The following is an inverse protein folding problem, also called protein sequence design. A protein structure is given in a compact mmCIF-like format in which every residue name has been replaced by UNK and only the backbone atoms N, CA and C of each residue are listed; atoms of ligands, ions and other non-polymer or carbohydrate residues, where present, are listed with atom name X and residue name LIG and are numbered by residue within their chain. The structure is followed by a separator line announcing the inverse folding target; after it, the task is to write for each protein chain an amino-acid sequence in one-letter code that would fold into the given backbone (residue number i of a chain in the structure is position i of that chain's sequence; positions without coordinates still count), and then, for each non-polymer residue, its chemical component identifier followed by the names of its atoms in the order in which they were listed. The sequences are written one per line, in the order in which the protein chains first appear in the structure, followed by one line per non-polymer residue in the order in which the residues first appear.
data_IF_204939282910
#
_entry.id   IF_204939282910
#
_cell.length_a   1.000
_cell.length_b   1.000
_cell.length_c   1.000
_cell.angle_alpha   90.00
_cell.angle_beta   90.00
_cell.angle_gamma   90.00
#
_symmetry.space_group_name_H-M   'P 1'
#
loop_
_entity.id
_entity.type
_entity.pdbx_description
1 polymer ?
#
# COMPACT_ATOMS: atom_id res chain seq x y z
N UNK A 1 -8.59 -15.34 -6.15
CA UNK A 1 -7.46 -16.27 -6.36
C UNK A 1 -7.67 -17.36 -5.69
N UNK A 2 -7.92 -17.64 -4.71
CA UNK A 2 -7.83 -18.82 -4.07
C UNK A 2 -8.87 -20.14 -4.25
N UNK A 3 -10.12 -19.46 -4.28
CA UNK A 3 -11.30 -19.86 -4.36
C UNK A 3 -10.99 -20.79 -5.97
N UNK A 4 -10.30 -20.29 -6.47
CA UNK A 4 -10.25 -20.93 -8.22
C UNK A 4 -9.53 -22.09 -8.18
N UNK A 5 -10.52 -22.90 -9.22
CA UNK A 5 -9.70 -24.64 -8.80
C UNK A 5 -8.54 -24.40 -10.01
N UNK A 6 -8.48 -23.29 -11.10
CA UNK A 6 -7.65 -23.76 -12.28
C UNK A 6 -7.12 -22.37 -12.19
N UNK A 7 -5.98 -22.32 -11.12
CA UNK A 7 -5.25 -21.01 -11.07
C UNK A 7 -4.02 -21.54 -11.65
N UNK A 8 -3.55 -21.18 -12.72
CA UNK A 8 -2.70 -21.19 -14.04
C UNK A 8 -1.06 -20.90 -13.11
N UNK A 9 -0.66 -20.40 -12.08
CA UNK A 9 0.44 -19.99 -11.56
C UNK A 9 0.67 -21.12 -9.92
N UNK A 10 1.16 -21.41 -9.84
CA UNK A 10 2.13 -21.53 -8.49
C UNK A 10 2.96 -20.94 -7.66
N UNK A 11 3.01 -20.47 -6.45
CA UNK A 11 3.57 -19.67 -5.23
C UNK A 11 4.50 -20.47 -4.65
N UNK A 12 5.72 -20.25 -4.99
CA UNK A 12 7.05 -21.01 -4.22
C UNK A 12 6.77 -20.71 -2.62
N UNK A 13 6.94 -19.39 -2.50
CA UNK A 13 6.50 -18.79 -0.75
C UNK A 13 5.55 -17.77 -0.96
N UNK A 14 4.73 -17.60 0.23
CA UNK A 14 3.92 -16.46 0.14
C UNK A 14 4.13 -15.97 1.41
N UNK A 15 3.89 -14.30 1.62
CA UNK A 15 4.45 -13.31 2.61
C UNK A 15 2.76 -12.91 2.97
N UNK A 16 2.64 -13.74 4.46
CA UNK A 16 1.08 -12.72 4.69
C UNK A 16 1.71 -13.53 6.49
N UNK A 17 1.25 -12.21 7.00
CA UNK A 17 0.73 -12.09 8.67
C UNK A 17 -0.63 -12.84 9.29
N UNK A 18 -0.96 -13.39 8.37
CA UNK A 18 -1.79 -14.16 9.17
C UNK A 18 -1.86 -15.27 10.48
N UNK A 19 -3.06 -15.03 11.32
CA UNK A 19 -2.76 -15.36 12.68
C UNK A 19 -2.33 -16.10 13.81
N UNK A 20 -1.44 -17.15 13.16
CA UNK A 20 -0.10 -17.65 13.49
C UNK A 20 0.66 -17.11 13.97
N UNK A 21 0.71 -16.04 13.27
CA UNK A 21 1.79 -14.78 13.10
C UNK A 21 1.84 -13.82 14.05
N UNK A 22 0.78 -13.53 15.23
CA UNK A 22 0.45 -12.18 15.89
C UNK A 22 0.35 -13.46 17.25
N UNK A 23 0.81 -14.44 17.41
CA UNK A 23 0.84 -14.75 18.71
C UNK A 23 2.12 -15.73 19.14
N UNK A 24 2.37 -15.96 20.22
CA UNK A 24 3.91 -17.30 20.65
C UNK A 24 3.11 -18.28 21.02
N UNK A 25 1.65 -18.46 20.86
CA UNK A 25 1.15 -19.66 21.44
C UNK A 25 -0.02 -20.10 20.38
N UNK A 26 -0.59 -20.88 19.83
CA UNK A 26 -1.30 -21.13 18.59
C UNK A 26 -2.54 -21.07 19.07
N UNK A 27 -3.60 -20.24 18.58
CA UNK A 27 -5.23 -19.69 18.50
C UNK A 27 -4.99 -19.44 16.91
N UNK A 28 -6.27 -19.38 16.65
CA UNK A 28 -7.05 -18.98 15.60
C UNK A 28 -7.44 -17.80 14.99
N UNK A 29 -7.94 -17.45 14.01
CA UNK A 29 -7.99 -16.12 13.12
C UNK A 29 -9.41 -15.63 12.41
N UNK A 30 -9.33 -14.52 11.76
CA UNK A 30 -10.43 -14.00 11.48
C UNK A 30 -10.78 -14.16 9.76
N UNK A 31 -11.83 -14.21 9.66
CA UNK A 31 -12.75 -15.05 8.37
C UNK A 31 -11.58 -14.88 7.28
N UNK A 32 -11.30 -13.65 6.44
CA UNK A 32 -10.88 -13.92 5.32
C UNK A 32 -9.47 -14.03 5.30
N UNK A 33 -8.87 -13.66 6.10
CA UNK A 33 -7.09 -13.88 6.57
C UNK A 33 -6.96 -15.71 7.12
N UNK A 34 -8.60 -16.00 7.16
CA UNK A 34 -8.12 -17.70 7.22
C UNK A 34 -8.57 -18.45 6.23
N UNK A 35 -9.53 -17.95 5.77
CA UNK A 35 -9.62 -18.66 4.02
C UNK A 35 -8.56 -18.05 3.37
N UNK A 36 -7.77 -17.57 3.49
CA UNK A 36 -6.15 -17.08 3.08
C UNK A 36 -5.38 -17.96 3.09
N UNK A 37 -5.44 -18.14 4.88
CA UNK A 37 -4.25 -19.23 5.50
C UNK A 37 -5.00 -20.82 5.04
N UNK A 38 -6.10 -21.30 5.00
CA UNK A 38 -6.52 -22.24 4.72
C UNK A 38 -6.26 -22.39 2.95
N UNK A 39 -6.39 -21.49 2.22
CA UNK A 39 -5.84 -21.57 0.69
C UNK A 39 -4.41 -21.80 0.68
N UNK A 40 -3.73 -21.30 1.39
CA UNK A 40 -2.40 -21.48 1.53
C UNK A 40 -2.24 -23.32 1.45
N UNK A 41 -2.45 -23.55 2.50
CA UNK A 41 -2.28 -24.83 3.11
C UNK A 41 -2.88 -25.80 2.23
N UNK A 42 -4.32 -25.54 1.64
CA UNK A 42 -4.65 -26.21 0.48
C UNK A 42 -4.24 -27.06 -0.80
N UNK A 43 -3.49 -25.85 -1.18
CA UNK A 43 -2.56 -25.52 -2.05
C UNK A 43 -0.72 -25.99 -2.06
N UNK A 44 -0.69 -26.42 -0.65
CA UNK A 44 0.49 -26.92 -0.58
C UNK A 44 1.41 -26.15 -0.59
N UNK A 45 1.23 -24.50 -0.62
CA UNK A 45 2.52 -23.35 -0.68
C UNK A 45 3.30 -23.10 0.22
N UNK A 46 4.57 -22.50 0.29
CA UNK A 46 5.20 -22.47 1.57
C UNK A 46 4.73 -21.27 1.79
N UNK A 47 4.96 -20.71 3.29
CA UNK A 47 4.37 -19.49 4.06
C UNK A 47 5.67 -18.95 4.55
N UNK A 48 5.24 -17.75 4.75
CA UNK A 48 7.07 -16.95 5.17
C UNK A 48 7.76 -18.15 5.62
N UNK A 49 8.38 -18.36 4.30
CA UNK A 49 9.39 -19.98 4.27
C UNK A 49 10.97 -18.94 4.07
N UNK A 50 10.82 -17.84 3.82
CA UNK A 50 12.01 -16.56 3.37
C UNK A 50 12.32 -15.85 4.96
N UNK A 51 11.39 -16.23 6.01
CA UNK A 51 11.31 -15.61 7.35
C UNK A 51 11.27 -16.49 8.34
N UNK A 52 11.76 -18.05 7.81
CA UNK A 52 11.74 -19.22 8.67
C UNK A 52 10.37 -19.54 9.81
N UNK A 53 9.43 -19.26 8.16
CA UNK A 53 8.31 -19.53 8.78
C UNK A 53 7.82 -18.47 9.86
N UNK A 54 8.36 -17.63 10.55
CA UNK A 54 8.09 -16.67 11.48
C UNK A 54 7.18 -15.41 10.87
N UNK A 55 6.65 -14.56 11.61
CA UNK A 55 5.80 -13.06 11.10
C UNK A 55 7.14 -12.21 10.06
N UNK A 56 6.46 -11.70 9.22
CA UNK A 56 7.48 -10.46 8.37
C UNK A 56 6.84 -9.50 8.69
N UNK A 57 8.24 -9.13 9.58
CA UNK A 57 8.33 -8.14 10.35
C UNK A 57 9.65 -7.29 9.75
N UNK A 58 10.26 -5.90 10.66
CA UNK A 58 11.01 -5.48 10.61
C UNK A 58 11.82 -5.06 11.92
N UNK A 59 12.54 -5.20 12.19
CA UNK A 59 13.33 -5.16 13.79
C UNK A 59 13.35 -3.13 14.09
N UNK A 60 13.00 -2.65 15.37
CA UNK A 60 12.85 -1.40 15.91
C UNK A 60 14.27 -1.07 15.30
N UNK A 61 15.42 -1.60 15.80
CA UNK A 61 16.73 -1.29 15.51
C UNK A 61 17.30 -1.77 14.93
N UNK A 62 18.72 -1.63 14.32
CA UNK A 62 18.92 -2.46 13.05
C UNK A 62 18.97 -2.60 11.27
N UNK A 63 19.56 -3.15 10.89
CA UNK A 63 18.93 -2.73 9.45
C UNK A 63 17.62 -3.81 9.51
N UNK A 64 17.37 -3.07 7.52
CA UNK A 64 15.72 -3.98 7.62
C UNK A 64 16.32 -4.86 6.97
N UNK A 65 15.23 -5.67 6.96
CA UNK A 65 15.40 -7.83 6.73
C UNK A 65 15.55 -7.00 4.78
N UNK A 66 16.44 -7.80 4.05
CA UNK A 66 16.71 -8.24 3.01
C UNK A 66 16.25 -9.86 2.40
N UNK A 67 15.80 -9.88 1.39
CA UNK A 67 15.49 -11.30 0.97
C UNK A 67 15.56 -11.23 -0.60
N UNK A 68 16.39 -11.82 -1.41
CA UNK A 68 16.70 -11.89 -2.98
C UNK A 68 16.13 -13.08 -3.40
N UNK A 69 14.90 -12.78 -3.74
CA UNK A 69 14.06 -13.65 -4.31
C UNK A 69 15.09 -14.34 -6.01
N UNK A 70 14.59 -16.40 -6.33
CA UNK A 70 15.13 -16.98 -7.55
C UNK A 70 14.75 -15.55 -8.87
N UNK A 71 15.95 -15.56 -9.67
CA UNK A 71 15.95 -14.81 -10.59
C UNK A 71 16.81 -13.30 -10.42
N UNK A 72 17.22 -13.02 -9.07
CA UNK A 72 18.22 -12.07 -8.52
C UNK A 72 17.11 -10.35 -8.06
N UNK A 73 15.63 -11.07 -8.58
CA UNK A 73 14.91 -9.24 -7.40
C UNK A 73 15.38 -9.56 -5.77
N UNK A 74 16.19 -8.03 -5.45
CA UNK A 74 15.99 -7.77 -3.86
C UNK A 74 14.78 -7.13 -3.24
N UNK A 75 14.59 -7.94 -2.36
CA UNK A 75 12.96 -7.27 -1.70
C UNK A 75 13.70 -6.77 -0.37
N UNK A 76 13.82 -5.08 -0.25
CA UNK A 76 14.11 -4.91 1.12
C UNK A 76 12.81 -4.45 1.96
N UNK A 77 12.44 -4.96 3.37
CA UNK A 77 11.20 -4.41 4.14
C UNK A 77 10.99 -3.03 4.78
N UNK A 78 10.24 -2.25 4.25
CA UNK A 78 10.07 -1.22 4.95
C UNK A 78 8.63 -1.07 6.23
N UNK A 79 7.97 -2.35 6.32
CA UNK A 79 6.65 -2.38 6.96
C UNK A 79 6.21 -3.74 7.16
N UNK A 80 5.84 -4.38 8.18
CA UNK A 80 5.40 -3.75 9.99
C UNK A 80 6.27 -3.91 10.85
N UNK A 81 6.45 -3.13 11.57
CA UNK A 81 6.94 -3.31 12.93
C UNK A 81 6.26 -4.53 13.65
N UNK A 82 6.75 -5.19 14.71
CA UNK A 82 6.06 -6.10 15.63
C UNK A 82 5.20 -5.66 16.14
N UNK A 83 5.07 -4.72 16.78
CA UNK A 83 4.00 -3.53 17.21
C UNK A 83 2.86 -3.50 16.91
N UNK A 84 2.85 -3.23 15.83
CA UNK A 84 2.03 -3.42 14.31
C UNK A 84 1.48 -4.36 14.08
N UNK A 85 1.76 -5.37 14.64
CA UNK A 85 1.15 -6.78 14.58
C UNK A 85 0.48 -7.28 16.28
N UNK A 86 0.98 -7.01 16.59
CA UNK A 86 0.93 -6.46 18.20
C UNK A 86 -0.75 -6.24 18.48
N UNK A 87 -0.89 -4.88 17.77
CA UNK A 87 -2.07 -3.96 17.52
C UNK A 87 -3.39 -4.76 16.78
N UNK A 88 -2.46 -5.58 16.00
CA UNK A 88 -3.55 -6.54 14.88
C UNK A 88 -4.21 -7.13 15.74
N UNK A 89 -3.68 -7.85 16.58
CA UNK A 89 -4.25 -9.39 17.28
C UNK A 89 -5.68 -9.15 18.30
N UNK A 90 -5.74 -8.14 18.91
CA UNK A 90 -7.31 -7.88 19.47
C UNK A 90 -8.21 -7.47 18.68
N UNK A 91 -8.25 -6.89 17.48
CA UNK A 91 -9.09 -6.50 16.59
C UNK A 91 -9.27 -7.23 15.30
N UNK A 92 -8.41 -8.11 15.57
CA UNK A 92 -8.32 -9.92 14.47
C UNK A 92 -9.35 -10.52 15.37
N UNK A 93 -8.99 -10.67 16.83
CA UNK A 93 -9.69 -11.64 17.47
C UNK A 93 -11.20 -11.26 17.91
N UNK A 94 -11.36 -9.86 17.82
CA UNK A 94 -12.49 -8.76 17.21
C UNK A 94 -13.77 -9.86 16.32
N UNK A 95 -13.00 -9.36 15.04
CA UNK A 95 -13.52 -9.91 13.62
C UNK A 95 -13.95 -11.16 13.45
N UNK A 96 -13.04 -12.12 14.37
CA UNK A 96 -13.24 -13.49 14.56
C UNK A 96 -14.73 -13.91 15.57
N UNK A 97 -15.36 -12.83 16.23
CA UNK A 97 -16.77 -12.83 17.15
C UNK A 97 -18.29 -13.13 15.98
N UNK A 98 -17.67 -11.74 15.38
CA UNK A 98 -18.43 -11.10 14.68
C UNK A 98 -18.81 -11.79 13.29
N UNK A 99 -17.87 -12.50 12.87
CA UNK A 99 -17.86 -13.65 11.70
C UNK A 99 -18.58 -14.69 12.10
N UNK A 100 -19.27 -15.06 13.83
CA UNK A 100 -19.57 -16.33 14.21
C UNK A 100 -18.74 -17.61 14.12
N UNK A 101 -17.68 -17.15 14.15
CA UNK A 101 -16.71 -18.42 14.71
C UNK A 101 -16.16 -18.12 15.96
N UNK A 102 -16.39 -17.29 16.72
CA UNK A 102 -16.28 -17.38 18.14
C UNK A 102 -17.64 -16.67 18.40
N UNK A 103 -17.87 -16.57 19.91
CA UNK A 103 -19.29 -16.09 20.29
C UNK A 103 -19.35 -14.32 20.13
N UNK A 104 -20.54 -13.52 20.10
CA UNK A 104 -20.82 -12.45 19.27
C UNK A 104 -19.99 -10.99 20.61
N UNK A 105 -20.47 -10.08 19.71
CA UNK A 105 -20.33 -9.90 18.44
C UNK A 105 -19.07 -8.54 18.25
N UNK A 106 -19.25 -7.29 17.60
CA UNK A 106 -20.18 -6.12 17.22
C UNK A 106 -19.32 -5.49 16.08
N UNK A 107 -19.93 -4.75 15.26
CA UNK A 107 -19.04 -4.04 14.11
C UNK A 107 -18.76 -2.51 14.35
N UNK A 108 -18.19 -1.96 13.11
CA UNK A 108 -18.14 -0.35 13.58
C UNK A 108 -17.96 0.17 12.09
N UNK A 109 -18.45 1.90 11.79
CA UNK A 109 -18.65 2.08 10.54
C UNK A 109 -18.33 3.29 10.12
N UNK A 110 -16.88 3.15 9.01
CA UNK A 110 -16.93 4.58 9.05
C UNK A 110 -17.48 5.66 8.01
N UNK A 111 -18.02 6.75 8.05
CA UNK A 111 -18.89 7.98 7.68
C UNK A 111 -17.94 8.49 6.19
N UNK A 112 -19.22 8.69 5.55
CA UNK A 112 -18.78 9.12 3.93
C UNK A 112 -18.30 10.49 4.74
N UNK A 113 -17.62 11.03 3.53
CA UNK A 113 -17.01 13.00 3.46
C UNK A 113 -17.75 13.18 2.31
N UNK A 114 -18.55 14.68 2.44
CA UNK A 114 -18.94 15.12 1.44
C UNK A 114 -17.93 15.47 0.02
N UNK A 115 -18.23 15.12 -1.03
CA UNK A 115 -17.51 15.85 -2.24
C UNK A 115 -18.01 16.63 -3.23
N UNK A 116 -17.37 17.89 -3.67
CA UNK A 116 -17.82 18.69 -4.97
C UNK A 116 -17.67 17.44 -6.05
N UNK A 117 -18.35 18.16 -6.83
CA UNK A 117 -18.44 17.63 -8.84
C UNK A 117 -18.04 18.22 -9.68
N UNK A 118 -17.20 19.65 -8.95
CA UNK A 118 -16.51 20.20 -9.73
C UNK A 118 -15.29 19.35 -10.93
N UNK A 119 -14.84 20.18 -11.64
CA UNK A 119 -13.35 19.78 -11.71
C UNK A 119 -12.24 20.81 -10.69
N UNK A 120 -11.09 20.23 -10.67
CA UNK A 120 -10.58 20.30 -9.46
C UNK A 120 -9.68 21.76 -9.98
N UNK A 121 -9.48 23.19 -9.25
CA UNK A 121 -9.04 24.12 -9.72
C UNK A 121 -7.31 23.78 -9.31
N UNK A 122 -6.45 24.86 -8.95
CA UNK A 122 -4.77 25.24 -8.71
C UNK A 122 -5.38 25.23 -6.91
N UNK A 123 -6.04 26.12 -6.21
CA UNK A 123 -6.69 26.16 -5.14
C UNK A 123 -6.21 25.65 -4.50
N UNK A 124 -7.90 24.27 -4.84
CA UNK A 124 -7.94 23.08 -4.21
C UNK A 124 -6.92 22.41 -3.78
N UNK A 125 -5.95 22.28 -4.50
CA UNK A 125 -4.78 21.48 -4.79
C UNK A 125 -3.27 21.98 -3.96
N UNK A 126 -3.50 23.00 -4.11
CA UNK A 126 -2.59 23.77 -2.76
C UNK A 126 -3.04 23.44 -1.70
N UNK A 127 -4.24 24.61 -1.37
CA UNK A 127 -4.66 23.77 -0.13
C UNK A 127 -4.60 21.99 0.63
N UNK A 128 -5.43 21.35 -0.33
CA UNK A 128 -4.90 20.10 0.03
C UNK A 128 -3.79 19.36 0.23
N UNK A 129 -2.72 20.11 -0.31
CA UNK A 129 -1.37 19.36 -0.22
C UNK A 129 -0.42 19.94 0.75
N UNK A 130 -1.14 21.67 1.51
CA UNK A 130 -1.03 22.06 3.14
C UNK A 130 -1.35 21.55 3.92
N UNK A 131 -2.97 20.82 4.00
CA UNK A 131 -3.49 20.64 4.95
C UNK A 131 -3.30 18.97 5.51
N UNK A 132 -3.38 19.66 7.45
CA UNK A 132 -3.12 19.02 8.13
C UNK A 132 -3.65 17.86 7.96
N UNK A 133 -2.43 16.54 7.99
CA UNK A 133 -2.48 15.41 8.13
C UNK A 133 -3.01 14.47 9.36
N UNK A 134 -4.24 14.28 9.15
CA UNK A 134 -4.67 13.19 10.02
C UNK A 134 -4.13 11.63 9.54
N UNK A 135 -3.25 10.93 10.62
CA UNK A 135 -3.18 9.59 10.40
C UNK A 135 -4.27 8.33 9.74
N UNK A 136 -3.81 7.55 9.24
CA UNK A 136 -4.36 6.17 9.25
C UNK A 136 -3.84 5.16 10.79
N UNK A 137 -5.30 5.09 10.74
CA UNK A 137 -5.11 4.43 12.02
C UNK A 137 -5.26 2.85 12.30
N UNK A 138 -5.62 2.41 11.36
CA UNK A 138 -6.35 0.91 11.06
C UNK A 138 -5.23 -0.12 11.69
N UNK A 139 -5.21 -0.65 12.45
CA UNK A 139 -4.11 -1.74 13.32
C UNK A 139 -3.74 -2.76 11.55
N UNK A 140 -5.35 -3.56 11.01
CA UNK A 140 -4.84 -3.69 9.54
C UNK A 140 -4.00 -3.19 8.27
N UNK A 141 -4.20 -2.07 8.21
CA UNK A 141 -3.73 -1.33 7.44
C UNK A 141 -1.72 -1.04 8.09
N UNK A 142 -1.96 -1.19 8.95
CA UNK A 142 -0.13 -0.56 9.65
C UNK A 142 0.21 -2.48 9.83
N UNK A 143 -0.17 -3.30 9.43
CA UNK A 143 0.33 -4.81 9.20
C UNK A 143 1.12 -4.97 7.82
N UNK A 144 0.29 -3.95 6.94
CA UNK A 144 1.25 -4.33 5.51
C UNK A 144 2.05 -4.19 5.72
N UNK A 145 3.14 -5.21 4.52
CA UNK A 145 3.99 -5.86 3.94
C UNK A 145 4.47 -4.49 2.79
N UNK A 146 5.15 -3.84 3.49
CA UNK A 146 5.62 -3.01 2.48
C UNK A 146 7.12 -2.98 2.10
N UNK A 147 7.57 -3.08 0.75
CA UNK A 147 9.15 -3.48 0.34
C UNK A 147 9.24 -2.46 -0.83
N UNK A 148 10.62 -2.13 -0.35
CA UNK A 148 11.52 -1.76 -1.57
C UNK A 148 12.04 -3.10 -1.93
N UNK A 149 11.59 -2.72 -3.69
CA UNK A 149 11.82 -4.16 -4.89
C UNK A 149 13.36 -3.59 -5.87
N UNK A 150 14.12 -4.06 -6.10
CA UNK A 150 15.47 -3.47 -6.78
C UNK A 150 15.28 -5.10 -7.71
N UNK A 151 15.40 -4.75 -8.73
CA UNK A 151 16.03 -5.78 -9.78
C UNK A 151 16.37 -5.03 -10.97
N UNK A 152 17.63 -5.57 -11.63
CA UNK A 152 17.97 -4.73 -13.13
C UNK A 152 18.32 -3.35 -13.29
N UNK A 153 18.91 -3.16 -11.43
CA UNK A 153 19.25 -1.36 -11.63
C UNK A 153 17.93 -0.72 -11.37
N UNK A 154 16.77 -1.22 -11.45
CA UNK A 154 15.48 0.04 -11.40
C UNK A 154 14.75 -0.70 -9.51
N UNK A 155 14.29 0.13 -9.25
CA UNK A 155 13.69 0.26 -7.84
C UNK A 155 12.31 1.13 -7.96
N UNK A 156 11.74 0.01 -7.37
CA UNK A 156 9.98 0.19 -6.92
C UNK A 156 9.96 0.10 -5.64
N UNK A 157 9.07 1.40 -4.68
CA UNK A 157 8.59 0.88 -3.71
C UNK A 157 6.98 0.17 -3.49
N UNK A 158 6.91 -0.85 -3.47
CA UNK A 158 5.32 -1.48 -3.44
C UNK A 158 4.75 -1.41 -1.69
N UNK A 159 3.66 -0.51 -1.51
CA UNK A 159 3.37 -0.19 0.17
C UNK A 159 2.76 -1.19 0.72
N UNK A 160 1.60 -1.77 -0.12
CA UNK A 160 0.21 -2.09 0.03
C UNK A 160 0.04 -0.91 0.75
N UNK A 161 -0.58 -1.30 2.21
CA UNK A 161 -1.67 -0.42 2.97
C UNK A 161 -1.30 0.79 3.73
N UNK A 162 0.52 0.49 4.02
CA UNK A 162 0.97 0.44 5.11
C UNK A 162 1.27 2.18 5.33
N UNK A 163 1.21 2.47 7.00
CA UNK A 163 1.18 3.52 7.46
C UNK A 163 2.89 4.73 7.17
N UNK A 164 2.20 5.61 6.82
CA UNK A 164 3.23 6.78 6.06
C UNK A 164 4.63 7.07 7.06
N UNK A 165 4.04 7.30 8.56
CA UNK A 165 5.49 7.55 9.45
C UNK A 165 6.09 6.20 9.13
N UNK A 166 5.63 5.24 9.18
CA UNK A 166 7.22 3.88 9.68
C UNK A 166 7.45 3.75 7.97
N UNK A 167 6.87 4.24 7.04
CA UNK A 167 7.58 4.13 5.65
C UNK A 167 8.56 5.27 5.37
N UNK A 168 8.18 6.19 6.03
CA UNK A 168 9.12 7.26 6.20
C UNK A 168 10.76 7.18 6.86
N UNK A 169 10.17 6.77 8.30
CA UNK A 169 11.00 6.12 8.76
C UNK A 169 12.35 5.12 8.74
N UNK A 170 11.49 3.92 7.72
CA UNK A 170 12.17 2.96 7.03
C UNK A 170 13.32 3.30 5.68
N UNK A 171 12.53 4.23 4.60
CA UNK A 171 13.41 5.33 4.10
C UNK A 171 14.44 6.16 4.46
N UNK A 172 14.60 6.73 5.69
CA UNK A 172 15.90 7.31 6.95
C UNK A 172 16.74 6.26 7.04
N UNK A 173 16.08 5.41 7.11
CA UNK A 173 17.29 3.98 7.61
C UNK A 173 18.09 3.55 5.99
N UNK A 174 17.29 3.66 5.23
CA UNK A 174 17.92 3.35 4.31
C UNK A 174 19.06 4.49 3.29
N UNK A 175 18.62 5.49 3.56
CA UNK A 175 19.53 6.64 2.87
C UNK A 175 20.78 6.77 3.86
N UNK A 176 20.60 6.94 5.41
CA UNK A 176 21.72 7.08 6.18
C UNK A 176 22.25 8.46 5.95
N UNK A 177 21.29 9.18 5.92
CA UNK A 177 21.53 11.09 6.03
C UNK A 177 22.04 11.41 4.72
N UNK A 178 22.27 10.53 3.67
CA UNK A 178 22.08 10.54 2.57
C UNK A 178 20.88 11.16 1.58
N UNK A 179 20.79 11.42 0.29
CA UNK A 179 19.76 12.34 -0.54
C UNK A 179 18.55 11.35 -0.21
N UNK A 180 17.38 12.13 -1.00
CA UNK A 180 16.26 11.32 -0.97
C UNK A 180 16.49 10.28 -1.63
N UNK A 181 15.52 8.79 -1.71
CA UNK A 181 15.89 7.80 -1.99
C UNK A 181 14.90 7.85 -3.54
N UNK A 182 16.09 7.55 -4.34
CA UNK A 182 15.49 7.62 -5.88
C UNK A 182 14.88 6.31 -6.51
N UNK A 183 13.82 6.58 -7.01
CA UNK A 183 13.22 5.39 -7.53
C UNK A 183 12.47 5.48 -8.67
N UNK A 184 12.18 4.29 -9.88
CA UNK A 184 11.70 4.06 -11.13
C UNK A 184 10.26 4.07 -11.09
N UNK A 185 9.20 3.48 -9.74
CA UNK A 185 8.01 3.68 -9.20
C UNK A 185 7.47 4.11 -8.06
N UNK A 186 6.57 4.59 -7.79
CA UNK A 186 6.28 4.71 -6.53
C UNK A 186 4.51 4.20 -6.13
N UNK A 187 4.47 2.80 -5.93
CA UNK A 187 3.18 2.56 -5.35
C UNK A 187 2.45 3.40 -4.31
N UNK A 188 1.13 3.64 -4.82
CA UNK A 188 0.62 4.75 -3.35
C UNK A 188 -0.13 3.67 -2.72
N UNK A 189 0.35 4.03 -1.06
CA UNK A 189 -0.37 3.42 0.02
C UNK A 189 -1.88 3.56 -0.29
N UNK A 190 -2.59 2.22 0.31
CA UNK A 190 -4.06 2.43 0.79
C UNK A 190 -5.01 3.16 -0.88
N UNK A 191 -4.81 2.58 -1.70
CA UNK A 191 -5.05 3.32 -3.02
C UNK A 191 -4.99 4.55 -3.15
N UNK A 192 -4.24 5.40 -2.38
CA UNK A 192 -4.33 7.27 -1.79
C UNK A 192 -5.29 7.72 -1.47
N UNK A 193 -5.28 6.97 -0.12
CA UNK A 193 -6.23 7.36 0.99
C UNK A 193 -5.44 8.62 1.70
N UNK A 194 -6.11 9.26 2.32
CA UNK A 194 -5.88 11.06 2.60
C UNK A 194 -4.99 10.49 4.02
N UNK A 195 -5.22 9.53 4.64
CA UNK A 195 -4.08 9.39 6.19
C UNK A 195 -2.85 8.54 5.46
N UNK A 196 -1.99 8.44 4.02
CA UNK A 196 -1.54 7.50 3.88
C UNK A 196 0.01 8.44 3.00
N UNK A 197 0.09 9.12 3.15
CA UNK A 197 0.85 10.36 2.37
C UNK A 197 0.81 11.41 2.73
N UNK A 198 2.46 11.74 3.95
CA UNK A 198 2.43 12.81 4.39
C UNK A 198 3.85 13.77 3.78
N UNK A 199 4.00 14.99 3.67
CA UNK A 199 5.15 15.85 3.15
C UNK A 199 6.32 15.32 3.37
N UNK A 200 6.44 14.35 4.76
CA UNK A 200 7.77 13.97 5.02
C UNK A 200 8.07 12.74 4.00
N UNK A 201 6.89 11.64 3.89
CA UNK A 201 7.17 10.59 2.92
C UNK A 201 7.49 10.95 1.68
N UNK A 202 7.05 11.65 0.87
CA UNK A 202 7.12 12.43 -0.21
C UNK A 202 8.54 12.90 -0.38
N UNK A 203 8.98 14.09 0.39
CA UNK A 203 10.34 14.67 1.01
C UNK A 203 11.47 13.21 1.01
N UNK A 204 11.21 12.18 1.34
CA UNK A 204 12.38 10.99 1.65
C UNK A 204 12.32 10.00 -0.03
N UNK A 205 11.29 10.33 -1.00
CA UNK A 205 12.03 9.53 -2.13
C UNK A 205 11.97 10.83 -3.15
N UNK A 206 12.74 10.51 -4.86
CA UNK A 206 12.18 11.22 -5.48
C UNK A 206 12.01 10.12 -6.77
N UNK A 207 10.80 10.04 -7.54
CA UNK A 207 9.82 9.18 -8.41
C UNK A 207 9.50 9.92 -9.64
N UNK A 208 9.33 9.84 -10.90
CA UNK A 208 8.95 9.86 -11.68
C UNK A 208 7.49 9.53 -11.81
N UNK A 209 7.22 7.92 -11.80
CA UNK A 209 5.87 7.29 -11.74
C UNK A 209 5.47 6.85 -10.69
N UNK A 210 4.17 7.35 -10.34
CA UNK A 210 3.65 6.87 -9.17
C UNK A 210 1.70 5.94 -9.75
N UNK A 211 2.13 5.33 -9.34
CA UNK A 211 0.85 3.85 -9.23
C UNK A 211 -0.07 3.85 -8.59
N UNK A 212 -1.32 4.29 -8.86
CA UNK A 212 -2.99 4.43 -8.64
C UNK A 212 -3.95 3.08 -8.81
N UNK A 213 -4.21 3.10 -7.90
CA UNK A 213 -5.31 1.35 -8.28
C UNK A 213 -6.39 0.93 -7.74
N UNK A 214 -7.00 2.12 -8.25
CA UNK A 214 -8.74 2.35 -7.92
C UNK A 214 -9.50 3.08 -9.15
N UNK A 215 -10.32 2.59 -8.87
CA UNK A 215 -11.77 3.33 -9.92
C UNK A 215 -12.44 4.27 -9.00
N UNK A 216 -12.22 4.60 -7.56
CA UNK A 216 -12.58 5.21 -7.06
C UNK A 216 -14.40 4.96 -6.58
N UNK A 217 -15.19 3.58 -6.71
CA UNK A 217 -16.55 3.68 -6.47
C UNK A 217 -16.32 3.69 -4.97
N UNK A 218 -16.03 2.90 -4.21
CA UNK A 218 -16.28 2.83 -2.77
C UNK A 218 -15.75 3.61 -2.00
N UNK A 219 -14.34 4.09 -1.84
CA UNK A 219 -14.40 4.88 -0.80
C UNK A 219 -13.67 6.38 -1.34
N UNK A 220 -13.91 6.38 -2.88
CA UNK A 220 -13.37 7.94 -3.47
C UNK A 220 -11.63 8.21 -3.39
N UNK A 221 -11.43 7.23 -3.45
CA UNK A 221 -9.86 7.14 -3.61
C UNK A 221 -9.04 7.66 -4.97
N UNK A 222 -8.24 7.82 -5.27
CA UNK A 222 -7.37 8.22 -4.58
C UNK A 222 -7.69 9.96 -4.09
N UNK A 223 -7.88 10.26 -2.64
CA UNK A 223 -8.34 11.25 -1.97
C UNK A 223 -7.34 12.47 -2.48
N UNK A 224 -7.49 13.99 -2.60
CA UNK A 224 -7.28 14.71 -2.84
C UNK A 224 -6.07 15.75 -2.22
N UNK A 225 -5.77 15.26 -0.77
CA UNK A 225 -4.24 15.13 -0.36
C UNK A 225 -3.47 14.25 -0.66
N UNK A 226 -3.76 13.17 -0.84
CA UNK A 226 -2.72 12.17 -1.11
C UNK A 226 -2.30 12.52 -2.40
N UNK A 227 -2.58 12.63 -3.77
CA UNK A 227 -1.85 13.27 -4.68
C UNK A 227 -1.74 14.72 -4.77
N UNK A 228 -2.71 15.69 -3.78
CA UNK A 228 -1.54 17.11 -4.20
C UNK A 228 -0.09 16.89 -3.20
N UNK A 229 -0.31 16.11 -2.54
CA UNK A 229 1.51 16.11 -1.72
C UNK A 229 2.14 15.18 -2.48
N UNK A 230 1.61 14.14 -3.11
CA UNK A 230 2.38 13.71 -4.64
C UNK A 230 3.25 14.38 -5.30
N UNK A 231 2.55 15.15 -6.09
CA UNK A 231 2.89 16.07 -7.53
C UNK A 231 3.39 17.30 -6.82
N UNK A 232 3.15 17.65 -5.67
CA UNK A 232 3.64 18.86 -5.08
C UNK A 232 5.63 18.47 -4.20
N UNK A 233 5.22 17.19 -4.27
CA UNK A 233 6.86 16.93 -3.10
C UNK A 233 7.21 15.92 -3.43
N UNK A 234 6.68 14.73 -4.50
CA UNK A 234 7.13 13.59 -4.74
C UNK A 234 8.43 13.56 -6.19
N UNK A 235 8.78 14.71 -6.44
CA UNK A 235 9.81 15.15 -7.32
C UNK A 235 9.11 15.95 -8.44
N UNK A 236 9.65 16.48 -9.57
CA UNK A 236 9.09 17.03 -11.13
C UNK A 236 9.23 15.79 -12.27
N UNK A 237 8.58 16.23 -13.18
CA UNK A 237 8.35 15.19 -14.37
C UNK A 237 7.47 14.19 -13.77
N UNK A 238 6.51 14.22 -13.13
CA UNK A 238 5.70 13.23 -12.81
C UNK A 238 4.64 12.24 -13.61
N UNK A 239 4.09 11.07 -13.52
CA UNK A 239 3.26 10.27 -13.97
C UNK A 239 2.79 10.10 -13.46
N UNK A 240 1.18 10.27 -13.15
CA UNK A 240 0.06 9.81 -12.42
C UNK A 240 -0.53 8.82 -13.45
N UNK A 241 0.02 7.51 -12.56
CA UNK A 241 -0.38 6.12 -13.60
C UNK A 241 -1.69 5.63 -13.13
N UNK A 242 -3.01 5.27 -13.40
CA UNK A 242 -4.58 4.65 -12.89
C UNK A 242 -4.46 3.08 -13.60
N UNK A 243 -5.08 2.78 -12.83
CA UNK A 243 -5.47 1.18 -13.66
C UNK A 243 -6.64 1.32 -14.06
N UNK A 244 -7.53 2.39 -14.02
CA UNK A 244 -8.93 2.41 -14.50
C UNK A 244 -8.80 4.44 -14.81
N UNK A 245 -9.87 4.48 -15.88
CA UNK A 245 -10.28 5.66 -16.04
C UNK A 245 -12.07 5.68 -15.90
N UNK A 246 -11.81 6.51 -14.86
CA UNK A 246 -13.57 7.28 -14.19
C UNK A 246 -13.31 8.40 -14.12
N UNK A 247 -14.75 9.06 -13.84
CA UNK A 247 -15.29 10.53 -13.50
C UNK A 247 -15.03 10.88 -12.48
N UNK A 248 -14.08 9.76 -11.36
CA UNK A 248 -13.42 10.60 -9.87
C UNK A 248 -11.61 10.31 -10.79
N UNK A 249 -11.10 9.44 -11.26
CA UNK A 249 -10.03 9.21 -11.51
C UNK A 249 -9.14 10.54 -12.54
N UNK A 250 -10.24 10.78 -13.44
CA UNK A 250 -10.08 11.78 -14.50
C UNK A 250 -10.17 12.97 -13.98
N UNK A 251 -10.55 13.38 -12.78
CA UNK A 251 -10.72 14.52 -12.13
C UNK A 251 -9.33 15.01 -11.95
N UNK A 252 -8.28 14.13 -11.95
CA UNK A 252 -6.65 15.01 -12.58
C UNK A 252 -6.31 15.21 -13.97
N UNK A 253 -7.32 14.52 -14.68
CA UNK A 253 -6.82 15.12 -16.26
C UNK A 253 -6.45 16.71 -16.88
N UNK A 254 -6.97 17.43 -15.74
CA UNK A 254 -6.76 18.82 -16.36
C UNK A 254 -5.83 19.61 -16.58
N UNK A 255 -5.78 19.65 -17.71
CA UNK A 255 -4.86 20.44 -18.72
C UNK A 255 -4.01 21.56 -17.67
N UNK A 256 -4.97 22.52 -17.20
CA UNK A 256 -4.50 24.10 -16.00
C UNK A 256 -3.78 23.17 -15.02
N UNK A 257 -3.91 21.97 -14.35
CA UNK A 257 -3.16 21.22 -13.42
C UNK A 257 -2.27 20.60 -13.66
N UNK A 258 -1.76 19.87 -14.58
CA UNK A 258 -0.51 18.97 -15.61
C UNK A 258 0.54 20.50 -15.38
N UNK A 259 -0.56 21.51 -16.39
CA UNK A 259 0.54 22.82 -16.55
C UNK A 259 1.52 22.91 -15.21
N UNK A 260 0.49 23.47 -14.69
CA UNK A 260 1.33 24.42 -13.22
C UNK A 260 1.90 23.09 -12.54
N UNK A 261 1.22 21.87 -11.89
CA UNK A 261 2.18 21.19 -11.01
C UNK A 261 3.21 20.41 -12.02
N UNK A 262 3.14 20.45 -12.79
CA UNK A 262 4.36 19.52 -13.79
C UNK A 262 4.11 18.18 -13.99
N UNK A 263 2.89 18.11 -14.24
CA UNK A 263 2.58 16.17 -13.78
C UNK A 263 2.17 15.57 -15.61
N UNK A 264 1.75 14.24 -15.30
CA UNK A 264 1.49 14.05 -16.12
C UNK A 264 0.42 13.01 -16.30
N UNK A 265 -0.58 12.49 -16.86
CA UNK A 265 -1.79 11.27 -16.84
C UNK A 265 -1.46 9.98 -17.46
N UNK A 266 -1.56 8.97 -17.08
CA UNK A 266 -1.46 8.05 -18.00
C UNK A 266 -3.15 6.71 -17.59
N UNK A 267 -3.73 6.46 -18.30
CA UNK A 267 -4.57 5.52 -18.23
C UNK A 267 -4.66 3.89 -18.95
N UNK A 268 -5.50 2.69 -18.37
CA UNK A 268 -5.56 1.81 -19.19
C UNK A 268 -6.29 2.28 -20.67
N UNK A 269 -5.70 1.36 -21.68
CA UNK A 269 -6.40 1.57 -23.10
C UNK A 269 -7.88 0.70 -23.14
N UNK A 270 -8.38 1.02 -23.83
CA UNK A 270 -9.81 0.31 -23.67
C UNK A 270 -10.13 -0.94 -23.71
N UNK A 271 -10.86 -1.69 -22.67
CA UNK A 271 -11.05 -2.77 -22.45
C UNK A 271 -9.81 -3.55 -21.49
N UNK A 272 -9.06 -2.75 -20.99
CA UNK A 272 -8.25 -3.73 -20.32
C UNK A 272 -8.38 -2.81 -18.78
N UNK A 273 -10.23 -2.61 -18.05
CA UNK A 273 -10.27 -2.16 -16.92
C UNK A 273 -10.01 -2.82 -16.25
N UNK A 274 -8.85 -2.53 -15.23
CA UNK A 274 -8.47 -2.38 -13.78
C UNK A 274 -7.01 -2.91 -13.70
N UNK A 275 -6.72 -3.08 -15.29
CA UNK A 275 -5.02 -3.26 -15.34
C UNK A 275 -4.59 -2.81 -15.77
N UNK A 276 -3.11 -2.11 -15.55
CA UNK A 276 -2.52 -1.12 -16.53
C UNK A 276 -1.02 -1.84 -16.97
N UNK A 277 0.03 -1.67 -17.88
CA UNK A 277 1.19 -1.85 -17.94
C UNK A 277 1.82 -0.79 -18.12
N UNK A 278 2.75 -0.46 -17.02
CA UNK A 278 4.20 0.76 -17.90
C UNK A 278 5.71 -0.23 -18.00
N UNK A 279 6.25 0.92 -18.32
CA UNK A 279 7.88 0.16 -18.46
C UNK A 279 8.46 0.88 -17.91
N UNK A 280 9.42 0.48 -16.90
CA UNK A 280 10.47 1.42 -15.97
C UNK A 280 11.32 1.78 -16.62
#
# INVERSE_FOLDING_TARGET
MLKAPDLAVSFKDVWFNGHKHLEKIESLGAKQGEEFTDGIGQKGWAWNAAFDHKSVVIPETGELPVKTLSGGMRLTLLSPTWEKLEALSPVWKAELRKAGLLGPEEDDSDSPGVESLGALTIEEVEEAAASAFKPDTSEANGSSICVLAEFDGRRVVLTGDAHAPLMTESLRKLRDGGPPTVLDAFKLSHHGSHGTHTVELMNEIRSKRFLISTDGSRHKHPHLEAIARTVKHGGGDIELIFNYETAHTSKWDVAKLKNHFGYSTTYPKNDEAGMIRTEL
#
